data_IF_419431285643
#
_entry.id   IF_419431285643
#
_cell.length_a   1.000
_cell.length_b   1.000
_cell.length_c   1.000
_cell.angle_alpha   90.00
_cell.angle_beta   90.00
_cell.angle_gamma   90.00
#
_symmetry.space_group_name_H-M   'P 1'
#
loop_
_entity.id
_entity.type
_entity.pdbx_description
1 polymer ?
#
# COMPACT_ATOMS: atom_id res chain seq x y z
N UNK A 1 -12.31 -18.86 -52.71
CA UNK A 1 -11.40 -17.99 -51.95
C UNK A 1 -11.68 -18.58 -50.66
N UNK A 2 -11.42 -20.30 -49.93
CA UNK A 2 -11.89 -20.15 -48.36
C UNK A 2 -11.36 -19.35 -47.36
N UNK A 3 -11.98 -18.43 -46.48
CA UNK A 3 -11.86 -17.86 -45.86
C UNK A 3 -11.72 -19.06 -44.62
N UNK A 4 -10.61 -19.05 -44.30
CA UNK A 4 -9.94 -20.41 -42.71
C UNK A 4 -10.56 -19.78 -41.70
N UNK A 5 -11.91 -20.06 -41.17
CA UNK A 5 -12.18 -19.39 -40.02
C UNK A 5 -11.19 -20.08 -39.41
N UNK A 6 -10.77 -19.27 -38.66
CA UNK A 6 -9.80 -19.52 -37.47
C UNK A 6 -10.56 -20.13 -36.18
N UNK A 7 -11.18 -21.29 -35.48
CA UNK A 7 -11.99 -21.49 -35.03
C UNK A 7 -10.95 -20.49 -33.46
N UNK A 8 -11.04 -19.77 -33.07
CA UNK A 8 -10.86 -19.24 -31.72
C UNK A 8 -10.93 -20.24 -30.60
N UNK A 9 -10.02 -20.67 -30.71
CA UNK A 9 -10.63 -22.02 -29.15
C UNK A 9 -10.65 -21.16 -28.11
N UNK A 10 -11.00 -21.51 -27.25
CA UNK A 10 -11.65 -21.17 -25.50
C UNK A 10 -10.47 -20.77 -24.66
N UNK A 11 -10.67 -19.26 -24.18
CA UNK A 11 -9.25 -18.61 -23.60
C UNK A 11 -9.61 -17.97 -22.25
N UNK A 12 -9.20 -18.41 -21.31
CA UNK A 12 -9.46 -17.64 -19.85
C UNK A 12 -8.42 -16.30 -20.24
N UNK A 13 -9.08 -15.36 -19.59
CA UNK A 13 -8.24 -14.28 -19.14
C UNK A 13 -6.81 -14.30 -18.13
N UNK A 14 -5.84 -13.60 -18.64
CA UNK A 14 -4.92 -13.65 -17.58
C UNK A 14 -4.50 -13.91 -16.42
N UNK A 15 -5.57 -13.20 -15.43
CA UNK A 15 -5.41 -13.39 -13.74
C UNK A 15 -6.03 -14.79 -13.68
N UNK A 16 -6.54 -15.64 -14.59
CA UNK A 16 -7.18 -16.84 -13.76
C UNK A 16 -6.17 -18.36 -14.30
N UNK A 17 -5.28 -18.44 -13.32
CA UNK A 17 -4.94 -19.05 -12.70
C UNK A 17 -4.45 -20.37 -11.60
N UNK A 18 -4.05 -21.45 -12.08
CA UNK A 18 -4.46 -22.56 -10.50
C UNK A 18 -3.37 -21.71 -9.33
N UNK A 19 -4.17 -22.11 -8.35
CA UNK A 19 -3.88 -21.54 -7.02
C UNK A 19 -4.29 -20.36 -6.79
N UNK A 20 -5.08 -19.44 -7.44
CA UNK A 20 -5.54 -18.58 -7.55
C UNK A 20 -6.15 -18.40 -6.13
N UNK A 21 -6.84 -17.36 -5.95
CA UNK A 21 -7.78 -16.92 -4.24
C UNK A 21 -8.54 -15.82 -5.43
N UNK A 22 -10.46 -16.06 -4.91
CA UNK A 22 -11.26 -15.23 -6.06
C UNK A 22 -11.80 -14.10 -4.27
N UNK A 23 -11.88 -12.92 -5.03
CA UNK A 23 -13.15 -12.02 -4.24
C UNK A 23 -14.25 -12.17 -3.65
N UNK A 24 -14.09 -12.71 -2.35
CA UNK A 24 -15.64 -12.62 -1.67
C UNK A 24 -16.79 -11.19 -1.24
N UNK A 25 -17.62 -11.59 -1.39
CA UNK A 25 -18.41 -10.38 -0.45
C UNK A 25 -19.02 -10.04 -1.88
N UNK A 26 -18.63 -9.59 -2.76
CA UNK A 26 -18.71 -9.11 -4.37
C UNK A 26 -19.29 -10.01 -5.29
N UNK A 27 -19.94 -9.08 -7.02
CA UNK A 27 -19.92 -9.67 -7.46
C UNK A 27 -18.01 -10.47 -8.36
N UNK A 28 -18.23 -11.74 -8.98
CA UNK A 28 -16.93 -12.10 -9.16
C UNK A 28 -16.77 -11.97 -11.08
N UNK A 29 -16.66 -11.10 -11.73
CA UNK A 29 -16.46 -11.01 -13.14
C UNK A 29 -15.48 -12.05 -13.89
N UNK A 30 -16.00 -13.34 -14.66
CA UNK A 30 -15.13 -14.18 -15.26
C UNK A 30 -14.98 -14.08 -16.81
N UNK A 31 -13.75 -13.55 -17.46
CA UNK A 31 -13.80 -13.27 -18.58
C UNK A 31 -12.99 -13.94 -19.43
N UNK A 32 -13.09 -13.81 -21.14
CA UNK A 32 -12.45 -14.47 -21.95
C UNK A 32 -12.22 -14.43 -23.40
N UNK A 33 -12.40 -14.92 -24.35
CA UNK A 33 -12.59 -15.04 -25.27
C UNK A 33 -13.13 -17.06 -25.76
N UNK A 34 -14.01 -16.91 -26.73
CA UNK A 34 -14.37 -17.62 -27.59
C UNK A 34 -15.01 -17.90 -28.74
N UNK A 35 -15.13 -18.68 -29.77
CA UNK A 35 -15.64 -18.65 -31.10
C UNK A 35 -16.85 -17.44 -30.74
N UNK A 36 -16.85 -16.40 -31.70
CA UNK A 36 -17.82 -15.42 -32.15
C UNK A 36 -19.72 -16.42 -31.83
N UNK A 37 -20.17 -16.07 -31.10
CA UNK A 37 -21.68 -16.63 -30.97
C UNK A 37 -21.76 -17.73 -30.04
N UNK A 38 -20.81 -18.28 -29.68
CA UNK A 38 -20.66 -19.46 -28.90
C UNK A 38 -20.97 -19.13 -27.64
N UNK A 39 -21.87 -19.90 -27.03
CA UNK A 39 -22.16 -20.05 -25.66
C UNK A 39 -20.75 -20.72 -24.36
N UNK A 40 -20.51 -19.89 -23.73
CA UNK A 40 -19.74 -19.87 -22.49
C UNK A 40 -19.99 -19.97 -21.27
N UNK A 41 -20.20 -21.19 -20.39
CA UNK A 41 -20.56 -21.46 -19.31
C UNK A 41 -18.91 -21.17 -18.03
N UNK A 42 -19.66 -20.63 -17.27
CA UNK A 42 -18.96 -21.06 -16.14
C UNK A 42 -19.24 -21.34 -14.12
N UNK A 43 -18.90 -22.86 -14.20
CA UNK A 43 -19.12 -23.73 -13.53
C UNK A 43 -17.90 -23.15 -11.98
N UNK A 44 -18.31 -22.81 -10.72
CA UNK A 44 -17.61 -22.42 -9.50
C UNK A 44 -18.77 -22.55 -8.53
N UNK A 45 -18.12 -23.05 -7.30
CA UNK A 45 -18.53 -22.96 -6.36
C UNK A 45 -20.39 -23.26 -5.94
N UNK A 46 -20.83 -23.98 -7.02
CA UNK A 46 -22.45 -24.70 -7.07
C UNK A 46 -22.68 -23.45 -7.99
N UNK A 47 -22.65 -22.37 -8.64
CA UNK A 47 -22.91 -21.67 -9.60
C UNK A 47 -22.52 -21.99 -10.89
N UNK A 48 -23.27 -21.91 -11.53
CA UNK A 48 -23.12 -22.29 -13.09
C UNK A 48 -24.17 -20.84 -14.39
N UNK A 49 -23.02 -20.19 -14.52
CA UNK A 49 -23.88 -18.94 -15.02
C UNK A 49 -23.03 -19.09 -16.89
N UNK A 50 -23.94 -18.78 -17.81
CA UNK A 50 -23.93 -18.67 -19.08
C UNK A 50 -23.80 -17.59 -19.57
N UNK A 51 -22.91 -17.23 -21.02
CA UNK A 51 -22.95 -15.78 -21.19
C UNK A 51 -22.40 -16.37 -23.11
N UNK A 52 -23.07 -15.38 -23.75
CA UNK A 52 -22.82 -15.71 -25.70
C UNK A 52 -21.47 -14.58 -25.88
N UNK A 53 -20.78 -15.01 -26.38
CA UNK A 53 -19.58 -14.20 -27.01
C UNK A 53 -19.58 -13.85 -27.79
N UNK A 54 -19.12 -12.38 -28.00
CA UNK A 54 -19.64 -11.25 -29.01
C UNK A 54 -19.01 -11.25 -30.25
N UNK A 55 -19.30 -10.13 -31.03
CA UNK A 55 -18.93 -10.04 -32.47
C UNK A 55 -16.96 -10.27 -32.48
N UNK A 56 -16.83 -9.72 -31.60
CA UNK A 56 -15.42 -9.50 -30.86
C UNK A 56 -14.71 -11.13 -30.70
N UNK A 57 -15.76 -11.78 -30.04
CA UNK A 57 -15.18 -13.30 -29.33
C UNK A 57 -14.82 -12.97 -27.61
N UNK A 58 -15.56 -11.68 -27.59
CA UNK A 58 -15.08 -11.69 -25.97
C UNK A 58 -16.40 -11.79 -25.20
N UNK A 59 -15.82 -12.86 -23.95
CA UNK A 59 -17.05 -12.71 -23.45
C UNK A 59 -17.05 -12.82 -21.91
N UNK A 60 -18.19 -12.86 -20.74
CA UNK A 60 -18.43 -12.01 -20.18
C UNK A 60 -18.88 -12.91 -18.56
N UNK A 61 -19.09 -13.32 -18.16
CA UNK A 61 -19.74 -13.50 -16.78
C UNK A 61 -20.23 -13.24 -15.24
N UNK A 62 -20.55 -12.61 -14.85
CA UNK A 62 -20.42 -12.41 -13.31
C UNK A 62 -20.91 -13.52 -12.64
N UNK A 63 -20.46 -13.73 -11.36
CA UNK A 63 -20.72 -14.80 -10.61
C UNK A 63 -21.44 -13.95 -9.44
N UNK A 64 -22.38 -14.02 -8.80
CA UNK A 64 -22.99 -13.75 -7.62
C UNK A 64 -22.20 -13.64 -6.47
N UNK A 65 -22.19 -12.98 -5.34
CA UNK A 65 -21.09 -12.59 -4.37
C UNK A 65 -20.70 -14.20 -3.65
N UNK A 66 -19.20 -14.39 -3.67
CA UNK A 66 -18.83 -15.86 -2.68
C UNK A 66 -18.68 -15.73 -1.81
N UNK A 67 -18.88 -17.10 -0.70
CA UNK A 67 -18.30 -17.23 0.44
C UNK A 67 -16.90 -17.43 0.80
N UNK A 68 -16.33 -16.93 1.86
CA UNK A 68 -14.87 -17.78 1.59
C UNK A 68 -14.97 -19.03 1.99
N UNK A 69 -14.06 -19.59 1.62
CA UNK A 69 -13.80 -21.09 1.19
C UNK A 69 -12.15 -21.49 1.33
N UNK A 70 -11.73 -21.99 2.25
CA UNK A 70 -10.38 -22.25 2.73
C UNK A 70 -10.03 -23.91 1.88
N UNK A 71 -10.90 -24.33 0.93
CA UNK A 71 -10.72 -25.79 0.51
C UNK A 71 -10.83 -25.10 -0.99
N UNK A 72 -9.82 -25.42 -1.65
CA UNK A 72 -9.00 -25.70 -3.37
C UNK A 72 -10.62 -26.46 -4.06
N UNK A 73 -10.68 -25.31 -4.97
CA UNK A 73 -11.98 -26.05 -5.42
C UNK A 73 -11.63 -25.59 -7.46
N UNK A 74 -12.37 -26.92 -8.16
CA UNK A 74 -11.86 -26.58 -9.49
C UNK A 74 -12.81 -25.12 -10.16
N UNK A 75 -12.43 -24.20 -10.77
CA UNK A 75 -13.09 -23.16 -12.01
C UNK A 75 -13.25 -23.95 -13.22
N UNK A 76 -14.80 -24.54 -13.33
CA UNK A 76 -14.63 -24.45 -14.97
C UNK A 76 -15.40 -23.92 -15.86
N UNK A 77 -14.49 -23.57 -16.98
CA UNK A 77 -15.54 -23.22 -18.23
C UNK A 77 -15.05 -24.06 -19.97
N UNK A 78 -16.85 -23.59 -19.65
CA UNK A 78 -17.15 -24.62 -21.06
C UNK A 78 -17.39 -23.70 -22.09
N UNK A 79 -16.92 -24.53 -23.63
CA UNK A 79 -17.18 -23.60 -24.57
C UNK A 79 -18.56 -25.17 -25.25
N UNK A 80 -19.76 -24.39 -25.02
CA UNK A 80 -20.65 -25.90 -25.33
C UNK A 80 -20.21 -27.14 -24.62
N UNK A 81 -20.34 -28.40 -25.89
CA UNK A 81 -19.46 -29.59 -25.78
C UNK A 81 -18.09 -28.94 -26.65
N UNK A 82 -17.64 -28.47 -26.90
CA UNK A 82 -16.69 -28.40 -27.55
C UNK A 82 -15.33 -28.40 -26.97
N UNK A 83 -15.22 -27.61 -26.11
CA UNK A 83 -13.85 -27.42 -24.90
C UNK A 83 -14.48 -26.80 -23.62
N UNK A 84 -12.98 -27.06 -22.84
CA UNK A 84 -13.23 -27.15 -21.64
C UNK A 84 -11.62 -26.27 -20.74
N UNK A 85 -11.90 -25.36 -20.23
CA UNK A 85 -10.54 -24.86 -19.67
C UNK A 85 -10.88 -25.02 -18.11
N UNK A 86 -9.78 -25.39 -17.13
CA UNK A 86 -10.29 -25.97 -15.69
C UNK A 86 -9.38 -25.52 -14.78
N UNK A 87 -9.04 -24.75 -13.78
CA UNK A 87 -8.56 -23.82 -13.12
C UNK A 87 -8.80 -24.41 -11.66
N UNK A 88 -7.60 -24.61 -11.46
CA UNK A 88 -7.62 -26.25 -9.92
C UNK A 88 -7.17 -25.30 -8.85
N UNK A 89 -7.36 -25.43 -7.75
CA UNK A 89 -7.17 -25.13 -6.26
C UNK A 89 -7.29 -23.54 -6.08
N UNK A 90 -8.51 -23.22 -6.63
CA UNK A 90 -9.20 -22.09 -6.18
C UNK A 90 -9.87 -22.15 -4.76
N UNK A 91 -9.20 -20.98 -3.92
CA UNK A 91 -9.50 -20.75 -2.59
C UNK A 91 -10.49 -19.23 -3.13
N UNK A 92 -11.50 -18.72 -1.84
CA UNK A 92 -12.29 -17.60 -1.88
C UNK A 92 -11.80 -16.88 -0.59
N UNK A 93 -11.53 -16.22 -0.64
CA UNK A 93 -11.08 -15.39 0.62
C UNK A 93 -10.95 -13.61 -0.32
N UNK A 94 -9.90 -12.85 0.34
CA UNK A 94 -9.91 -11.27 0.34
C UNK A 94 -8.19 -10.75 -0.86
N UNK A 95 -8.43 -10.23 -1.87
CA UNK A 95 -8.01 -9.68 -2.52
C UNK A 95 -7.36 -8.54 -2.61
N UNK A 96 -5.88 -8.55 -2.29
CA UNK A 96 -5.29 -7.07 -2.59
C UNK A 96 -4.21 -7.22 -3.84
N UNK A 97 -4.28 -5.80 -4.83
CA UNK A 97 -3.17 -5.47 -5.64
C UNK A 97 -2.03 -4.91 -4.50
N UNK A 98 -0.89 -4.78 -4.48
CA UNK A 98 0.03 -4.73 -3.73
C UNK A 98 0.74 -3.85 -4.78
N UNK A 99 0.59 -2.47 -4.88
CA UNK A 99 1.20 -1.74 -6.01
C UNK A 99 2.19 -0.54 -6.05
N UNK A 100 3.17 -0.26 -6.31
CA UNK A 100 3.95 0.69 -6.18
C UNK A 100 5.30 1.14 -7.13
N UNK A 101 6.51 1.55 -6.48
CA UNK A 101 7.95 1.61 -6.73
C UNK A 101 8.93 0.40 -6.69
N UNK A 102 9.92 0.90 -6.32
CA UNK A 102 11.01 -0.14 -5.87
C UNK A 102 11.19 -0.17 -4.33
N UNK A 103 10.68 0.92 -3.40
CA UNK A 103 9.97 0.46 -2.29
C UNK A 103 8.74 -0.10 -1.82
N UNK A 104 7.70 -0.80 -2.70
CA UNK A 104 7.01 -1.89 -2.59
C UNK A 104 7.30 -3.15 -3.38
N UNK A 105 8.91 -2.82 -4.02
CA UNK A 105 8.90 -4.35 -4.92
C UNK A 105 10.42 -4.56 -4.36
N UNK A 106 11.03 -3.78 -2.75
CA UNK A 106 12.11 -4.43 -1.97
C UNK A 106 11.63 -6.23 -1.93
N UNK A 107 12.54 -7.00 -2.13
CA UNK A 107 12.01 -8.71 -1.98
C UNK A 107 11.73 -8.93 -0.61
N UNK A 108 11.35 -9.47 -0.10
CA UNK A 108 10.97 -10.21 1.45
C UNK A 108 12.55 -11.52 1.42
N UNK A 109 12.54 -11.90 0.74
CA UNK A 109 14.09 -12.59 0.49
C UNK A 109 14.65 -12.67 -0.87
N UNK A 110 15.78 -12.84 -1.50
CA UNK A 110 16.81 -12.16 -2.78
C UNK A 110 18.33 -12.49 -2.20
N UNK A 111 19.01 -12.65 -3.41
CA UNK A 111 20.21 -12.82 -3.33
C UNK A 111 21.24 -11.40 -3.09
N UNK A 112 20.12 -10.51 -3.23
CA UNK A 112 20.72 -9.09 -2.76
C UNK A 112 20.63 -8.53 -1.29
N UNK A 113 22.19 -8.56 -0.36
CA UNK A 113 21.11 -8.35 0.87
C UNK A 113 21.14 -7.18 1.22
N UNK A 114 21.80 -5.51 0.10
CA UNK A 114 21.45 -4.35 0.31
C UNK A 114 19.94 -4.31 -0.32
N UNK A 115 19.59 -4.95 -0.70
CA UNK A 115 18.20 -4.57 -1.48
C UNK A 115 16.98 -5.70 -1.44
N UNK A 116 17.21 -6.40 0.01
CA UNK A 116 15.85 -6.93 0.87
C UNK A 116 15.40 -6.77 1.83
N UNK A 117 14.31 -7.27 2.11
CA UNK A 117 13.98 -7.30 4.22
C UNK A 117 14.97 -7.59 4.49
N UNK A 118 15.90 -7.62 5.62
CA UNK A 118 16.44 -7.71 6.79
C UNK A 118 16.24 -8.97 7.39
N UNK A 119 14.76 -9.04 7.59
CA UNK A 119 14.37 -10.26 8.31
C UNK A 119 13.66 -11.37 7.91
N UNK A 120 13.84 -10.76 6.74
CA UNK A 120 12.62 -11.74 5.50
C UNK A 120 13.25 -13.32 5.49
N UNK A 121 14.57 -13.12 5.25
CA UNK A 121 14.93 -15.20 5.38
C UNK A 121 14.95 -15.42 6.37
N UNK A 122 14.83 -15.15 7.33
CA UNK A 122 14.55 -15.59 8.81
C UNK A 122 13.26 -15.82 9.04
N UNK A 123 12.45 -15.25 9.09
CA UNK A 123 10.61 -15.12 8.84
C UNK A 123 10.70 -16.54 7.69
N UNK A 124 10.61 -16.18 6.48
CA UNK A 124 10.50 -17.18 5.49
C UNK A 124 10.69 -18.77 5.77
N UNK A 125 11.51 -18.84 6.48
CA UNK A 125 12.11 -20.40 6.67
C UNK A 125 11.18 -20.97 7.70
N UNK A 126 10.15 -20.08 8.43
CA UNK A 126 9.32 -20.79 9.75
C UNK A 126 7.53 -20.52 8.72
N UNK A 127 8.12 -19.65 8.11
CA UNK A 127 6.60 -19.31 7.39
C UNK A 127 5.57 -20.63 6.61
N UNK A 128 4.74 -20.77 7.59
CA UNK A 128 3.73 -21.82 6.75
C UNK A 128 2.33 -21.26 6.58
N UNK A 129 1.70 -20.47 5.97
CA UNK A 129 0.48 -20.04 5.44
C UNK A 129 0.05 -20.70 4.23
N UNK A 130 -1.16 -21.37 4.38
CA UNK A 130 -1.12 -21.99 2.89
C UNK A 130 -2.85 -21.28 2.78
N UNK A 131 -3.25 -20.45 3.35
CA UNK A 131 -4.10 -19.92 2.69
C UNK A 131 -3.78 -18.28 2.24
N UNK A 132 -2.44 -17.94 2.49
CA UNK A 132 -2.16 -16.42 2.03
C UNK A 132 -1.45 -17.01 0.26
N UNK A 133 -2.20 -16.73 -0.80
CA UNK A 133 -1.16 -16.74 -2.02
C UNK A 133 -0.99 -15.43 -2.39
N UNK A 134 0.18 -16.00 -3.30
CA UNK A 134 0.52 -14.19 -4.10
C UNK A 134 1.29 -14.39 -5.74
N UNK A 135 0.97 -13.34 -6.53
CA UNK A 135 1.33 -13.44 -7.92
C UNK A 135 2.33 -12.79 -7.85
N UNK A 136 3.28 -12.26 -8.62
CA UNK A 136 3.78 -11.04 -8.93
C UNK A 136 3.88 -11.04 -10.74
N UNK A 137 3.11 -9.62 -11.12
CA UNK A 137 3.14 -9.35 -12.47
C UNK A 137 4.06 -9.15 -13.83
N UNK A 138 4.29 -9.54 -14.31
CA UNK A 138 5.62 -9.38 -15.10
C UNK A 138 5.59 -7.98 -15.34
N UNK A 139 6.68 -6.96 -15.53
CA UNK A 139 7.00 -5.69 -15.40
C UNK A 139 8.00 -5.43 -16.68
N UNK A 140 8.29 -6.57 -17.05
CA UNK A 140 9.79 -6.43 -17.70
C UNK A 140 9.44 -5.22 -19.58
N UNK A 141 8.12 -4.99 -19.56
CA UNK A 141 7.75 -4.27 -20.85
C UNK A 141 6.79 -3.13 -20.60
N UNK A 142 6.60 -2.09 -21.31
CA UNK A 142 5.61 -1.25 -21.67
C UNK A 142 5.44 -1.20 -22.34
N UNK A 143 3.92 -0.61 -22.98
CA UNK A 143 3.12 -0.02 -24.06
C UNK A 143 2.35 1.23 -23.72
N UNK A 144 2.09 1.87 -24.56
CA UNK A 144 1.30 3.21 -25.10
C UNK A 144 -0.26 2.82 -25.20
N UNK A 145 -0.43 1.47 -25.57
CA UNK A 145 -2.03 0.67 -25.98
C UNK A 145 -2.31 -0.42 -24.53
N UNK A 146 -3.19 -0.03 -23.66
CA UNK A 146 -3.84 -0.79 -22.71
C UNK A 146 -3.93 -2.62 -23.42
N UNK A 147 -3.10 -3.49 -22.54
CA UNK A 147 -2.95 -4.91 -22.85
C UNK A 147 -4.20 -5.75 -22.57
N UNK A 148 -4.76 -6.78 -22.84
CA UNK A 148 -5.69 -7.14 -22.28
C UNK A 148 -4.94 -8.29 -21.82
N UNK A 149 -3.66 -8.75 -22.03
CA UNK A 149 -3.23 -10.07 -21.57
C UNK A 149 -2.19 -9.78 -20.53
N UNK A 150 -1.38 -10.49 -19.41
CA UNK A 150 -0.19 -10.22 -19.43
C UNK A 150 0.72 -11.23 -19.82
N UNK A 151 2.20 -9.98 -19.91
CA UNK A 151 3.56 -10.20 -20.66
C UNK A 151 3.85 -11.46 -20.40
N UNK A 152 3.49 -12.56 -19.41
CA UNK A 152 3.83 -14.00 -19.24
C UNK A 152 2.70 -14.58 -18.48
N UNK A 153 2.44 -15.77 -18.50
CA UNK A 153 1.68 -16.50 -17.43
C UNK A 153 1.91 -16.43 -16.14
N UNK A 154 0.73 -15.94 -15.82
CA UNK A 154 0.98 -15.94 -14.12
C UNK A 154 0.99 -17.56 -13.82
N UNK A 155 1.65 -17.23 -12.54
CA UNK A 155 1.87 -18.01 -11.76
C UNK A 155 1.75 -17.77 -9.86
N UNK A 156 0.41 -18.33 -9.51
CA UNK A 156 0.10 -18.00 -8.15
C UNK A 156 1.09 -19.35 -7.12
N UNK A 157 1.63 -18.44 -6.29
CA UNK A 157 2.36 -19.27 -5.00
C UNK A 157 1.98 -19.61 -3.62
N UNK A 158 1.48 -20.56 -3.04
CA UNK A 158 1.38 -20.53 -1.70
C UNK A 158 2.56 -19.90 -0.88
N UNK A 159 2.14 -19.56 0.49
CA UNK A 159 3.10 -19.17 1.12
C UNK A 159 3.85 -20.43 1.79
N UNK A 160 4.73 -20.84 1.38
CA UNK A 160 5.72 -21.65 1.91
C UNK A 160 7.50 -21.43 1.89
N UNK A 161 8.02 -21.84 2.88
CA UNK A 161 9.63 -21.21 3.78
C UNK A 161 10.14 -21.07 1.86
N UNK A 162 9.93 -22.58 1.07
CA UNK A 162 10.22 -22.92 -0.40
C UNK A 162 10.06 -21.53 -1.63
N UNK A 163 8.56 -21.62 -1.46
CA UNK A 163 8.05 -20.47 -2.09
C UNK A 163 8.65 -18.89 -2.20
N UNK A 164 8.84 -18.62 -0.61
CA UNK A 164 8.94 -17.23 0.10
C UNK A 164 10.65 -17.27 -0.45
N UNK A 165 11.64 -18.16 -0.39
CA UNK A 165 12.70 -18.15 -0.57
C UNK A 165 12.86 -18.03 -1.37
N UNK A 166 12.10 -18.90 -2.83
CA UNK A 166 12.70 -19.10 -4.32
C UNK A 166 12.12 -17.91 -4.79
N UNK A 167 11.03 -16.50 -4.57
CA UNK A 167 10.71 -15.68 -5.28
C UNK A 167 11.04 -14.01 -4.79
N UNK A 168 10.79 -13.60 -5.67
CA UNK A 168 11.43 -12.10 -5.14
C UNK A 168 10.00 -10.86 -4.89
N UNK A 169 9.22 -12.06 -3.83
CA UNK A 169 7.87 -11.03 -4.00
C UNK A 169 8.10 -10.27 -3.13
N UNK A 170 7.18 -9.00 -2.55
CA UNK A 170 7.11 -8.06 -2.03
C UNK A 170 7.56 -8.64 -0.44
N UNK A 171 8.24 -7.62 0.45
CA UNK A 171 8.33 -7.71 1.63
C UNK A 171 7.01 -6.86 2.09
N UNK A 172 6.81 -5.69 1.70
CA UNK A 172 5.89 -4.83 2.63
C UNK A 172 4.25 -5.85 2.15
N UNK A 173 4.08 -6.54 1.02
CA UNK A 173 2.55 -7.08 0.89
C UNK A 173 3.02 -8.61 1.56
N UNK A 174 4.15 -8.90 1.97
CA UNK A 174 4.65 -10.15 2.95
C UNK A 174 3.84 -10.26 4.34
N UNK A 175 4.08 -8.91 4.26
CA UNK A 175 3.84 -8.28 6.59
C UNK A 175 2.26 -8.04 5.96
N UNK A 176 1.97 -7.28 5.33
CA UNK A 176 0.64 -7.12 5.21
C UNK A 176 -0.38 -8.36 4.81
N UNK A 177 0.13 -9.34 4.40
CA UNK A 177 -0.87 -10.66 4.03
C UNK A 177 -0.58 -11.14 4.97
N UNK A 178 0.04 -11.69 6.39
CA UNK A 178 0.84 -12.44 7.31
C UNK A 178 -0.28 -11.67 8.31
N UNK A 179 -0.15 -10.40 8.70
CA UNK A 179 -1.10 -9.44 9.30
C UNK A 179 -2.65 -10.10 9.32
N UNK A 180 -2.82 -9.64 7.66
CA UNK A 180 -4.31 -9.56 7.56
C UNK A 180 -4.81 -10.94 7.67
N UNK A 181 -3.97 -12.25 7.41
CA UNK A 181 -4.49 -13.62 7.45
C UNK A 181 -4.38 -13.90 8.32
N UNK A 182 -3.37 -13.54 9.43
CA UNK A 182 -3.89 -13.61 10.90
C UNK A 182 -4.88 -13.23 11.67
N UNK A 183 -5.42 -11.74 11.26
CA UNK A 183 -6.29 -11.44 11.78
C UNK A 183 -8.05 -12.18 11.61
N UNK A 184 -8.14 -12.24 10.32
CA UNK A 184 -9.57 -12.54 9.72
C UNK A 184 -9.74 -14.50 9.38
N UNK A 185 -8.30 -14.98 8.93
CA UNK A 185 -8.26 -16.50 9.43
C UNK A 185 -8.45 -16.84 8.14
N UNK A 186 -9.39 -16.07 7.31
CA UNK A 186 -9.69 -16.72 5.69
C UNK A 186 -8.49 -16.82 4.50
N UNK A 187 -9.07 -17.19 3.34
CA UNK A 187 -7.64 -16.75 2.56
C UNK A 187 -7.78 -15.64 2.48
N UNK A 188 -6.15 -15.66 1.72
CA UNK A 188 -5.60 -13.97 1.24
C UNK A 188 -4.85 -14.29 0.13
N UNK A 189 -5.26 -13.34 -0.96
CA UNK A 189 -4.53 -13.55 -2.45
C UNK A 189 -3.70 -11.99 -2.47
N UNK A 190 -2.61 -12.33 -2.51
CA UNK A 190 -1.40 -10.94 -3.09
C UNK A 190 -1.11 -10.54 -4.25
N UNK A 191 -1.44 -9.77 -5.12
CA UNK A 191 -1.31 -9.26 -6.56
C UNK A 191 -0.07 -8.43 -6.73
N UNK A 192 0.87 -8.40 -6.91
CA UNK A 192 2.61 -7.64 -6.68
C UNK A 192 2.03 -7.17 -8.36
N UNK A 193 1.85 -5.70 -8.44
CA UNK A 193 1.69 -5.04 -9.53
C UNK A 193 2.77 -3.27 -9.36
N UNK A 194 4.09 -3.69 -9.59
CA UNK A 194 5.21 -3.22 -8.99
C UNK A 194 6.79 -3.13 -10.31
N UNK A 195 6.95 -1.67 -10.01
CA UNK A 195 8.22 -1.59 -10.89
C UNK A 195 9.08 -0.19 -10.12
N UNK A 196 10.43 -0.71 -10.13
CA UNK A 196 11.14 0.32 -9.41
C UNK A 196 11.61 1.60 -10.36
N UNK A 197 11.80 2.74 -10.02
CA UNK A 197 12.16 4.15 -10.52
C UNK A 197 11.07 4.32 -11.33
N UNK A 198 9.79 4.22 -11.42
CA UNK A 198 8.57 4.87 -12.07
C UNK A 198 7.66 5.95 -11.06
N UNK A 199 7.25 7.11 -12.07
CA UNK A 199 6.29 8.12 -11.48
C UNK A 199 4.85 7.71 -11.58
N UNK A 200 4.17 8.26 -10.75
CA UNK A 200 2.77 7.36 -10.71
C UNK A 200 1.83 7.99 -11.95
N UNK A 201 2.29 8.81 -12.43
CA UNK A 201 1.28 9.16 -13.84
C UNK A 201 1.59 7.88 -14.57
N UNK A 202 2.96 6.97 -14.33
CA UNK A 202 2.55 6.29 -15.40
C UNK A 202 2.08 4.80 -14.99
N UNK A 203 1.46 4.45 -13.92
CA UNK A 203 0.40 3.74 -13.44
C UNK A 203 -1.06 4.05 -13.11
N UNK A 204 -0.97 5.42 -13.99
CA UNK A 204 -2.26 6.16 -13.83
C UNK A 204 -3.33 5.82 -15.61
N UNK A 205 -4.53 5.81 -15.15
CA UNK A 205 -5.32 4.81 -16.83
C UNK A 205 -5.29 6.70 -17.31
N UNK A 206 -5.32 6.29 -18.62
CA UNK A 206 -5.84 7.43 -20.24
C UNK A 206 -6.91 7.48 -20.09
N UNK A 207 -7.77 8.28 -19.59
CA UNK A 207 -8.81 7.67 -20.67
C UNK A 207 -9.29 8.85 -21.81
N UNK A 208 -7.99 8.38 -22.64
CA UNK A 208 -8.13 9.94 -23.78
C UNK A 208 -6.19 10.21 -24.35
N UNK A 209 -5.59 10.87 -24.88
CA UNK A 209 -4.27 11.01 -25.37
C UNK A 209 -3.74 11.45 -24.15
N UNK A 210 -3.05 10.66 -23.59
CA UNK A 210 -2.03 11.22 -22.82
C UNK A 210 -0.95 11.87 -23.62
N UNK A 211 -0.75 13.19 -22.56
CA UNK A 211 0.34 14.16 -23.18
C UNK A 211 1.69 13.49 -22.71
N UNK A 212 2.66 12.90 -24.11
CA UNK A 212 3.97 12.62 -23.54
C UNK A 212 4.92 13.62 -22.29
N UNK A 213 5.05 13.19 -21.19
CA UNK A 213 6.16 13.77 -20.79
C UNK A 213 7.36 13.83 -21.55
N UNK A 214 8.35 14.70 -20.43
CA UNK A 214 9.62 15.07 -20.69
C UNK A 214 10.84 13.38 -19.82
N UNK A 215 9.87 12.85 -19.30
CA UNK A 215 10.46 12.25 -18.64
C UNK A 215 10.72 10.75 -19.68
N UNK A 216 11.73 9.77 -18.97
CA UNK A 216 12.29 8.57 -19.69
C UNK A 216 10.72 7.94 -20.39
N UNK A 217 11.10 6.68 -21.37
CA UNK A 217 10.12 6.23 -22.16
C UNK A 217 9.47 5.27 -20.95
N UNK A 218 9.85 4.53 -20.40
CA UNK A 218 8.94 3.47 -19.26
C UNK A 218 8.74 4.55 -18.05
N UNK A 219 8.26 5.70 -18.16
CA UNK A 219 7.92 6.40 -17.13
C UNK A 219 6.32 7.26 -17.96
N UNK A 220 6.30 7.36 -18.98
CA UNK A 220 4.93 7.97 -19.53
C UNK A 220 3.63 7.52 -19.27
N UNK A 221 3.05 8.90 -19.44
CA UNK A 221 1.55 8.40 -18.59
C UNK A 221 1.22 6.87 -19.05
N UNK A 222 0.89 6.19 -17.90
CA UNK A 222 -0.13 5.04 -18.70
C UNK A 222 0.65 3.86 -18.98
N UNK A 223 2.07 3.88 -18.95
CA UNK A 223 2.40 2.86 -19.64
C UNK A 223 2.74 1.55 -18.71
N UNK A 224 2.62 1.38 -17.79
CA UNK A 224 2.44 0.48 -16.65
C UNK A 224 1.11 0.20 -16.27
N UNK A 225 0.29 1.04 -16.75
CA UNK A 225 -0.90 0.84 -16.33
C UNK A 225 -1.62 -0.07 -17.19
N UNK A 226 -1.22 0.27 -18.46
CA UNK A 226 -1.53 -0.21 -20.14
C UNK A 226 -1.10 -1.98 -19.89
N UNK A 227 -0.03 -2.25 -19.50
CA UNK A 227 0.52 -3.27 -19.64
C UNK A 227 0.64 -3.87 -18.16
N UNK A 228 0.73 -3.69 -17.22
CA UNK A 228 0.95 -4.40 -15.83
C UNK A 228 -0.72 -4.71 -15.08
N UNK A 229 -1.27 -3.50 -15.07
CA UNK A 229 -2.83 -3.67 -14.55
C UNK A 229 -3.69 -3.58 -15.14
N UNK A 230 -4.23 -2.87 -16.56
CA UNK A 230 -4.59 -3.65 -17.27
C UNK A 230 -5.12 -4.82 -17.72
N UNK A 231 -4.37 -5.95 -17.63
CA UNK A 231 -4.58 -6.86 -17.81
C UNK A 231 -5.55 -7.52 -16.59
N UNK A 232 -5.41 -7.51 -15.33
CA UNK A 232 -5.83 -7.61 -14.44
C UNK A 232 -7.98 -6.88 -13.85
N UNK A 233 -8.18 -6.07 -14.96
CA UNK A 233 -9.16 -5.73 -14.84
C UNK A 233 -10.11 -6.26 -15.84
N UNK A 234 -11.70 -6.83 -15.50
CA UNK A 234 -11.97 -5.89 -14.09
C UNK A 234 -12.40 -6.92 -13.17
N UNK A 235 -11.00 -7.66 -12.53
CA UNK A 235 -11.13 -8.71 -11.70
C UNK A 235 -11.00 -8.40 -10.36
N UNK A 236 -12.28 -8.75 -9.75
CA UNK A 236 -12.59 -8.13 -8.60
C UNK A 236 -11.65 -8.74 -7.04
N UNK A 237 -11.44 -7.42 -6.63
CA UNK A 237 -10.10 -6.64 -5.27
C UNK A 237 -11.01 -6.42 -4.25
N UNK A 238 -10.58 -6.16 -3.33
CA UNK A 238 -11.09 -5.24 -1.87
C UNK A 238 -10.52 -4.51 -2.18
N UNK A 239 -8.99 -4.00 -2.08
CA UNK A 239 -8.45 -3.07 -2.58
C UNK A 239 -6.75 -2.96 -2.88
N UNK A 240 -6.24 -1.91 -2.60
CA UNK A 240 -4.63 -1.73 -2.97
C UNK A 240 -4.00 -1.06 -1.73
N UNK A 241 -2.99 -1.71 -1.57
CA UNK A 241 -1.78 -1.10 -0.96
C UNK A 241 -0.55 -0.45 -1.82
N UNK A 242 -0.42 0.52 -1.35
CA UNK A 242 0.31 1.07 -2.51
C UNK A 242 1.85 1.85 -1.98
N UNK A 243 2.88 1.89 -2.29
CA UNK A 243 3.87 2.20 -1.92
C UNK A 243 4.90 3.18 -2.91
N UNK A 244 4.96 4.34 -3.12
CA UNK A 244 4.86 5.06 -4.16
C UNK A 244 5.51 6.59 -3.79
N UNK A 245 5.99 7.25 -4.70
CA UNK A 245 6.38 8.77 -4.47
C UNK A 245 7.81 9.22 -4.39
N UNK A 246 8.69 8.11 -4.75
CA UNK A 246 10.23 8.70 -4.48
C UNK A 246 10.52 9.49 -5.76
N UNK A 247 10.04 8.54 -6.79
CA UNK A 247 10.22 9.73 -8.21
C UNK A 247 9.39 10.86 -7.94
N UNK A 248 8.45 11.23 -7.79
CA UNK A 248 7.98 12.40 -8.12
C UNK A 248 8.03 13.51 -6.46
N UNK A 249 8.77 13.00 -5.74
CA UNK A 249 9.60 13.46 -4.73
C UNK A 249 9.33 15.02 -4.63
N UNK A 250 9.88 15.73 -6.04
CA UNK A 250 10.11 17.18 -6.47
C UNK A 250 9.08 17.70 -6.60
N UNK A 251 7.42 17.00 -6.50
CA UNK A 251 6.51 17.63 -6.89
C UNK A 251 5.47 17.20 -6.15
N UNK A 252 5.88 18.04 -4.89
CA UNK A 252 4.92 17.62 -3.05
C UNK A 252 3.64 18.26 -3.55
N UNK A 253 3.37 19.15 -4.22
CA UNK A 253 2.32 20.17 -4.28
C UNK A 253 1.18 19.55 -5.29
N UNK A 254 1.57 18.38 -6.35
CA UNK A 254 1.03 18.29 -7.47
C UNK A 254 0.42 16.43 -7.17
N UNK A 255 1.23 16.33 -6.42
CA UNK A 255 0.94 14.71 -5.77
C UNK A 255 -0.10 14.36 -5.31
N UNK A 256 -0.89 15.25 -4.93
CA UNK A 256 -2.36 14.89 -3.77
C UNK A 256 -3.65 14.50 -5.13
N UNK A 257 -3.59 15.58 -6.42
CA UNK A 257 -4.05 16.02 -7.23
C UNK A 257 -3.86 14.66 -8.25
N UNK A 258 -2.44 14.13 -8.31
CA UNK A 258 -1.47 12.87 -8.88
C UNK A 258 -2.71 11.61 -8.60
N UNK A 259 -2.59 11.38 -7.08
CA UNK A 259 -2.96 10.45 -6.30
C UNK A 259 -4.42 10.10 -6.19
N UNK A 260 -5.28 11.07 -6.60
CA UNK A 260 -6.87 11.01 -6.99
C UNK A 260 -7.25 10.58 -8.07
N UNK A 261 -6.13 11.15 -9.42
CA UNK A 261 -6.25 10.73 -10.33
C UNK A 261 -6.16 8.96 -10.78
N UNK A 262 -5.12 8.65 -9.79
CA UNK A 262 -5.14 7.21 -10.06
C UNK A 262 -5.97 6.31 -9.20
N UNK A 263 -6.64 6.62 -8.15
CA UNK A 263 -7.39 6.48 -7.15
C UNK A 263 -8.54 6.40 -8.27
N UNK A 264 -9.24 7.04 -8.71
CA UNK A 264 -10.61 7.12 -9.13
C UNK A 264 -10.49 6.36 -10.84
N UNK A 265 -9.13 6.62 -11.20
CA UNK A 265 -9.11 5.79 -12.85
C UNK A 265 -9.14 4.28 -12.23
N UNK A 266 -8.66 3.98 -11.01
CA UNK A 266 -8.14 2.09 -10.51
C UNK A 266 -9.54 1.98 -10.49
N UNK A 267 -10.57 2.47 -9.81
CA UNK A 267 -11.69 2.47 -8.87
C UNK A 267 -13.24 1.99 -9.96
N UNK A 268 -12.91 2.50 -11.38
CA UNK A 268 -13.45 2.78 -12.34
C UNK A 268 -13.07 1.42 -13.11
N UNK A 269 -12.42 0.99 -13.38
CA UNK A 269 -11.86 0.30 -14.19
C UNK A 269 -11.78 -0.94 -13.70
N UNK A 270 -11.52 -1.53 -12.18
CA UNK A 270 -11.85 -2.34 -11.74
C UNK A 270 -13.30 -2.77 -11.21
N UNK A 271 -14.12 -2.00 -11.47
CA UNK A 271 -15.78 -1.68 -11.07
C UNK A 271 -16.06 -1.88 -9.42
N UNK A 272 -15.19 -1.07 -8.85
CA UNK A 272 -15.10 -0.79 -7.30
C UNK A 272 -15.32 -0.30 -6.91
N UNK A 273 -16.43 0.63 -6.59
CA UNK A 273 -16.93 1.78 -6.39
C UNK A 273 -16.43 2.31 -4.81
N UNK A 274 -15.89 1.18 -3.84
CA UNK A 274 -15.41 1.16 -2.65
C UNK A 274 -13.98 0.55 -2.29
N UNK A 275 -13.33 0.70 -3.34
CA UNK A 275 -12.07 0.22 -3.39
C UNK A 275 -11.09 0.83 -2.33
N UNK A 276 -10.54 -0.46 -1.45
CA UNK A 276 -9.78 0.50 -0.31
C UNK A 276 -8.71 0.88 -0.82
N UNK A 277 -8.15 1.67 -0.16
CA UNK A 277 -6.66 2.67 -0.84
C UNK A 277 -5.89 2.81 0.14
N UNK A 278 -4.88 1.94 0.82
CA UNK A 278 -3.92 2.47 2.05
C UNK A 278 -2.57 2.06 1.24
N UNK A 279 -2.29 3.37 1.79
CA UNK A 279 -0.46 3.93 0.98
C UNK A 279 0.35 4.12 2.21
N UNK A 280 1.39 3.95 1.74
CA UNK A 280 2.32 4.25 2.75
C UNK A 280 3.07 5.90 2.27
N UNK A 281 3.16 6.95 3.44
CA UNK A 281 4.21 7.59 3.40
C UNK A 281 5.84 7.19 2.63
N UNK A 282 5.86 8.17 2.34
CA UNK A 282 7.84 8.19 2.13
C UNK A 282 8.29 8.03 3.38
N UNK A 283 9.36 7.11 3.64
CA UNK A 283 10.40 7.20 4.29
C UNK A 283 11.21 8.65 4.61
N UNK A 284 11.93 8.95 5.57
CA UNK A 284 12.76 9.96 5.57
C UNK A 284 14.25 9.65 4.94
N UNK A 285 14.72 10.28 3.80
CA UNK A 285 15.52 9.78 3.14
C UNK A 285 16.08 11.30 2.18
N UNK A 286 17.85 11.79 2.34
CA UNK A 286 18.17 12.62 1.51
C UNK A 286 17.88 13.73 2.09
N UNK A 287 17.55 14.93 1.11
CA UNK A 287 17.36 16.60 1.64
C UNK A 287 15.69 16.60 1.71
N UNK A 288 15.11 17.40 2.60
CA UNK A 288 13.61 17.15 2.65
C UNK A 288 12.65 17.05 2.23
N UNK A 289 12.16 15.64 2.64
CA UNK A 289 11.03 15.20 1.89
C UNK A 289 10.30 15.31 2.75
N UNK A 290 10.01 16.20 3.62
CA UNK A 290 8.79 16.39 4.69
C UNK A 290 7.85 16.69 4.44
N UNK A 291 7.56 18.28 3.25
CA UNK A 291 6.75 18.55 2.40
C UNK A 291 5.95 17.76 1.75
N UNK A 292 6.90 17.06 1.00
CA UNK A 292 6.33 15.77 0.16
C UNK A 292 5.41 14.82 0.95
N UNK A 293 5.70 14.23 2.22
CA UNK A 293 4.97 13.39 3.26
C UNK A 293 3.75 14.74 3.63
N UNK A 294 4.01 15.58 4.26
CA UNK A 294 2.45 16.45 4.16
C UNK A 294 1.34 16.43 3.04
N UNK A 295 1.74 16.37 1.48
CA UNK A 295 1.14 16.20 0.51
C UNK A 295 0.34 14.80 0.60
N UNK A 296 1.24 13.98 0.84
CA UNK A 296 0.73 12.57 0.77
C UNK A 296 -0.07 12.43 1.68
N UNK A 297 -0.08 13.00 3.30
CA UNK A 297 -1.34 12.78 3.97
C UNK A 297 -2.19 14.11 3.81
N UNK A 298 -2.14 14.61 2.77
CA UNK A 298 -3.48 15.61 2.54
C UNK A 298 -4.52 14.67 1.94
N UNK A 299 -4.09 13.69 0.96
CA UNK A 299 -5.14 12.45 0.57
C UNK A 299 -6.05 11.50 1.09
N UNK A 300 -5.74 11.22 2.41
CA UNK A 300 -6.29 10.79 3.40
C UNK A 300 -7.78 11.74 3.93
N UNK A 301 -7.45 12.54 4.09
CA UNK A 301 -8.67 13.14 4.67
C UNK A 301 -9.77 13.64 3.65
N UNK A 302 -8.71 13.72 2.47
CA UNK A 302 -10.01 13.78 1.27
C UNK A 302 -11.22 12.48 0.87
N UNK A 303 -10.28 11.56 1.35
CA UNK A 303 -10.97 10.41 0.52
C UNK A 303 -11.51 9.27 1.80
N UNK A 304 -11.88 9.03 2.10
CA UNK A 304 -13.01 8.22 3.37
C UNK A 304 -12.45 6.80 2.89
N UNK A 305 -12.02 6.00 1.88
CA UNK A 305 -11.61 4.77 1.32
C UNK A 305 -10.38 4.79 1.59
N UNK A 306 -9.74 6.18 1.52
CA UNK A 306 -7.85 5.96 1.61
C UNK A 306 -7.83 6.00 3.36
N UNK A 307 -6.21 5.53 3.47
CA UNK A 307 -5.37 5.94 4.70
C UNK A 307 -3.65 5.39 4.61
N UNK A 308 -3.14 6.53 5.36
CA UNK A 308 -2.22 6.05 5.20
C UNK A 308 -1.18 5.85 6.24
N UNK A 309 -0.42 5.03 5.91
CA UNK A 309 0.73 4.09 6.74
C UNK A 309 2.10 5.66 7.26
N UNK A 310 1.66 5.92 8.38
CA UNK A 310 3.35 7.28 8.21
C UNK A 310 4.67 6.08 8.89
N UNK A 311 5.59 6.04 7.91
CA UNK A 311 7.14 5.25 8.10
C UNK A 311 7.99 6.18 8.42
N UNK A 312 8.03 7.47 8.94
CA UNK A 312 8.80 8.10 8.90
C UNK A 312 10.15 7.74 10.33
N UNK A 313 9.96 6.87 10.65
CA UNK A 313 10.53 5.87 11.72
C UNK A 313 11.40 5.25 11.11
N UNK A 314 11.30 4.47 10.22
CA UNK A 314 11.88 3.44 9.25
C UNK A 314 13.06 3.76 8.63
N UNK A 315 12.55 5.43 7.80
CA UNK A 315 13.89 5.50 7.18
C UNK A 315 15.48 5.12 7.39
N UNK A 316 16.37 5.68 6.83
CA UNK A 316 18.01 5.98 6.50
C UNK A 316 18.44 7.21 5.93
N UNK A 317 18.91 7.55 6.30
CA UNK A 317 19.42 9.06 6.10
C UNK A 317 20.10 8.98 4.74
N UNK A 318 20.64 8.04 4.00
CA UNK A 318 21.79 7.66 2.95
C UNK A 318 21.20 6.78 2.34
N UNK A 319 19.29 6.12 2.36
CA UNK A 319 19.71 5.03 1.83
C UNK A 319 18.07 5.34 1.45
N UNK A 320 17.64 5.34 0.31
CA UNK A 320 16.08 5.45 -0.47
C UNK A 320 15.54 4.26 -0.02
N UNK A 321 16.08 2.91 0.31
CA UNK A 321 15.16 1.49 0.32
C UNK A 321 15.65 1.13 1.51
N UNK A 322 15.11 1.31 2.75
CA UNK A 322 14.79 1.04 4.01
C UNK A 322 14.72 -0.25 3.92
N UNK A 323 15.87 -1.11 4.86
CA UNK A 323 15.69 -2.68 4.43
C UNK A 323 14.63 -3.56 5.88
N UNK A 324 14.00 -2.34 6.34
CA UNK A 324 13.31 -2.48 7.37
C UNK A 324 11.31 -2.43 6.71
N UNK A 325 10.80 -3.80 6.32
CA UNK A 325 9.63 -3.49 5.63
C UNK A 325 8.48 -3.64 6.53
N UNK A 326 8.61 -4.72 7.57
CA UNK A 326 7.58 -5.22 8.69
C UNK A 326 7.28 -4.04 9.35
N UNK A 327 7.08 -2.99 9.80
CA UNK A 327 6.68 -1.98 10.31
C UNK A 327 5.66 -1.31 9.03
N UNK A 328 5.96 -1.36 7.79
CA UNK A 328 5.32 -0.69 6.78
C UNK A 328 3.96 -1.63 6.24
N UNK A 329 4.53 -2.93 6.24
CA UNK A 329 3.32 -3.73 5.78
C UNK A 329 2.31 -4.07 6.75
N UNK A 330 2.97 -3.70 8.24
CA UNK A 330 1.97 -4.18 9.55
C UNK A 330 1.14 -2.73 9.39
N UNK A 331 1.13 -1.64 9.14
CA UNK A 331 0.98 -0.40 9.40
C UNK A 331 -0.15 -0.29 8.59
N UNK A 332 -0.36 -0.88 7.10
CA UNK A 332 -1.03 -1.08 6.39
C UNK A 332 -2.21 -1.94 6.55
N UNK A 333 -2.07 -3.26 7.40
CA UNK A 333 -2.50 -4.18 7.61
C UNK A 333 -3.36 -3.21 8.50
N UNK A 334 -2.83 -3.15 9.45
CA UNK A 334 -3.74 -2.17 10.68
C UNK A 334 -5.17 -1.33 10.06
N UNK A 335 -5.00 -0.85 8.89
CA UNK A 335 -6.08 -0.14 8.29
C UNK A 335 -7.32 -0.97 7.38
N UNK A 336 -6.59 -1.56 7.02
CA UNK A 336 -7.55 -3.37 6.57
C UNK A 336 -8.00 -3.72 7.66
N UNK A 337 -7.18 -4.70 8.57
CA UNK A 337 -8.02 -4.92 10.10
C UNK A 337 -9.46 -4.37 10.55
N UNK A 338 -8.89 -2.98 10.79
CA UNK A 338 -10.27 -2.28 11.08
C UNK A 338 -11.35 -1.77 10.33
N UNK A 339 -10.79 -1.26 9.11
CA UNK A 339 -11.97 -0.43 8.30
C UNK A 339 -12.65 -1.46 7.25
N UNK A 340 -11.52 -2.39 6.90
CA UNK A 340 -12.66 -3.51 6.06
C UNK A 340 -13.26 -4.88 6.87
N UNK A 341 -12.22 -5.21 7.69
CA UNK A 341 -12.74 -5.96 8.88
C UNK A 341 -13.01 -6.16 9.76
N UNK A 342 -12.91 -4.93 10.47
CA UNK A 342 -13.45 -4.48 12.06
C UNK A 342 -14.72 -5.26 12.62
N UNK A 343 -15.33 -4.50 11.58
CA UNK A 343 -16.96 -4.74 12.06
C UNK A 343 -17.46 -6.29 11.91
N UNK A 344 -17.15 -6.86 11.49
CA UNK A 344 -16.84 -8.58 10.82
C UNK A 344 -16.13 -9.83 11.86
N UNK A 345 -15.11 -8.85 11.98
CA UNK A 345 -14.22 -10.17 12.83
C UNK A 345 -14.12 -9.50 14.68
N UNK A 346 -14.54 -8.04 14.86
CA UNK A 346 -14.07 -7.64 15.69
C UNK A 346 -13.21 -6.68 16.37
N UNK A 347 -12.88 -6.35 15.23
CA UNK A 347 -11.70 -5.19 15.25
C UNK A 347 -12.29 -3.43 15.37
N UNK A 348 -13.50 -3.44 15.20
CA UNK A 348 -13.76 -1.71 15.31
C UNK A 348 -13.19 -1.03 16.56
N UNK A 349 -11.97 -1.72 17.50
CA UNK A 349 -11.48 -0.80 18.38
C UNK A 349 -10.43 -0.73 17.90
N UNK A 350 -9.46 -0.94 16.79
CA UNK A 350 -8.15 -1.64 16.74
C UNK A 350 -7.81 0.23 16.55
N UNK A 351 -6.81 0.72 17.02
CA UNK A 351 -6.14 1.74 16.46
C UNK A 351 -5.13 1.44 15.14
N UNK A 352 -6.06 2.09 14.21
CA UNK A 352 -4.90 2.24 12.83
C UNK A 352 -4.59 3.40 12.75
N UNK A 353 -4.83 4.72 13.13
CA UNK A 353 -4.56 6.12 12.94
C UNK A 353 -2.95 6.70 13.31
N UNK A 354 -2.11 7.35 12.96
CA UNK A 354 -0.78 7.90 13.78
C UNK A 354 -1.80 8.83 14.28
N UNK A 355 -0.71 9.22 15.47
CA UNK A 355 -0.88 10.51 16.27
C UNK A 355 -0.66 12.02 15.37
N UNK A 356 -1.82 12.77 15.13
CA UNK A 356 -1.70 14.24 14.48
C UNK A 356 -2.57 15.18 15.09
N UNK A 357 -1.73 16.52 15.19
CA UNK A 357 -1.91 17.82 15.89
C UNK A 357 -3.26 18.18 15.11
N UNK A 358 -3.98 18.76 16.20
CA UNK A 358 -5.50 19.03 16.08
C UNK A 358 -5.55 20.50 16.66
N UNK A 359 -4.21 21.03 17.37
CA UNK A 359 -4.39 22.44 17.58
C UNK A 359 -3.16 22.51 18.69
N UNK A 360 -2.58 24.23 18.21
CA UNK A 360 -1.06 24.74 18.66
C UNK A 360 -1.69 25.67 19.05
N UNK A 361 -1.07 26.13 20.48
CA UNK A 361 -1.57 27.62 21.45
C UNK A 361 0.03 27.76 21.60
N UNK A 362 -0.13 29.15 22.06
CA UNK A 362 1.02 29.95 22.59
C UNK A 362 0.55 30.51 23.66
N UNK A 363 0.95 29.82 24.84
CA UNK A 363 1.12 30.52 26.21
C UNK A 363 2.42 30.73 26.74
N UNK A 364 2.16 31.78 27.06
CA UNK A 364 3.59 32.87 27.34
C UNK A 364 4.89 32.25 26.25
N UNK A 365 5.82 32.03 26.82
CA UNK A 365 6.97 31.38 25.57
C UNK A 365 6.42 30.13 25.41
N UNK A 366 5.96 29.50 25.54
CA UNK A 366 5.89 27.64 25.06
C UNK A 366 4.57 27.47 24.29
N UNK A 367 4.96 26.85 22.99
CA UNK A 367 3.87 26.45 22.18
C UNK A 367 3.46 25.05 22.88
N UNK A 368 2.07 24.83 23.15
CA UNK A 368 0.98 23.30 23.47
C UNK A 368 0.17 22.91 22.63
N UNK A 369 1.03 22.01 22.11
CA UNK A 369 0.56 21.00 20.71
C UNK A 369 -0.57 19.88 21.40
N UNK A 370 -1.81 19.77 21.03
CA UNK A 370 -2.80 18.92 21.55
C UNK A 370 -2.87 18.14 20.19
N UNK A 371 -3.10 16.47 20.87
CA UNK A 371 -3.35 15.72 19.34
C UNK A 371 -4.38 14.71 20.04
N UNK A 372 -5.08 14.33 18.28
CA UNK A 372 -5.87 13.38 18.55
C UNK A 372 -5.04 11.55 17.95
N UNK A 373 -5.66 10.82 18.06
CA UNK A 373 -5.46 9.41 17.74
C UNK A 373 -4.11 8.81 18.65
N UNK A 374 -4.55 9.42 20.00
CA UNK A 374 -3.31 9.25 21.10
C UNK A 374 -3.77 9.37 22.18
N UNK A 375 -4.04 7.92 23.28
CA UNK A 375 -4.39 8.22 24.74
C UNK A 375 -3.04 8.53 25.81
N UNK A 376 -1.71 7.94 25.50
CA UNK A 376 -0.39 8.24 25.47
C UNK A 376 0.54 9.11 24.02
N UNK A 377 1.65 9.37 24.67
CA UNK A 377 2.13 9.92 23.77
C UNK A 377 3.70 9.60 24.85
N UNK A 378 4.94 9.09 23.59
CA UNK A 378 6.38 8.70 24.27
C UNK A 378 7.39 9.03 23.18
N UNK A 379 8.54 9.18 23.63
CA UNK A 379 9.45 9.55 22.28
C UNK A 379 10.58 8.68 23.00
N UNK A 380 10.93 7.75 21.49
CA UNK A 380 11.98 6.71 21.75
C UNK A 380 13.24 7.96 21.22
N UNK A 381 14.38 7.82 21.86
CA UNK A 381 15.15 8.63 21.32
C UNK A 381 16.47 7.39 21.19
N UNK A 382 16.01 6.79 19.29
CA UNK A 382 17.36 5.82 18.76
C UNK A 382 18.65 6.31 18.95
N UNK A 383 18.52 7.38 18.63
CA UNK A 383 20.07 8.26 18.35
C UNK A 383 21.11 8.82 19.76
N UNK A 384 20.79 8.86 20.67
CA UNK A 384 20.94 9.54 21.90
C UNK A 384 21.45 11.07 21.58
N UNK A 385 21.07 11.49 20.30
CA UNK A 385 21.34 12.80 20.01
C UNK A 385 20.30 13.60 20.05
N UNK A 386 20.37 14.79 20.67
CA UNK A 386 19.48 15.66 21.28
C UNK A 386 18.43 15.90 21.16
N UNK A 387 17.88 15.60 19.30
CA UNK A 387 17.28 16.27 19.05
C UNK A 387 15.67 15.72 19.08
N UNK A 388 14.67 15.97 19.39
CA UNK A 388 13.24 15.50 19.36
C UNK A 388 12.42 15.81 18.29
N UNK A 389 12.97 16.28 17.03
CA UNK A 389 12.67 16.60 15.81
C UNK A 389 11.43 18.02 15.91
N UNK A 390 11.44 18.47 16.95
CA UNK A 390 10.29 20.03 16.76
C UNK A 390 11.86 21.13 16.68
N UNK A 391 10.90 21.91 16.16
CA UNK A 391 11.63 23.31 15.60
C UNK A 391 10.58 24.94 16.27
N UNK A 392 10.86 25.66 16.99
CA UNK A 392 10.06 26.84 16.88
C UNK A 392 10.38 27.78 15.84
N UNK A 393 9.97 28.83 15.05
CA UNK A 393 10.47 29.93 14.85
C UNK A 393 9.48 31.02 15.08
N UNK A 394 10.58 32.45 15.87
CA UNK A 394 9.62 33.81 16.06
C UNK A 394 9.29 34.67 15.12
N UNK A 395 9.45 35.63 15.24
CA UNK A 395 8.85 36.41 13.86
C UNK A 395 9.99 37.18 12.93
N UNK A 396 11.19 36.61 13.37
CA UNK A 396 12.68 36.97 12.81
C UNK A 396 12.86 35.66 11.30
N UNK A 397 11.20 34.90 11.85
CA UNK A 397 11.22 33.32 10.85
C UNK A 397 12.71 32.64 10.97
N UNK A 398 13.36 32.66 12.22
CA UNK A 398 14.69 31.43 12.68
C UNK A 398 13.99 30.45 13.00
N UNK A 399 13.85 29.12 12.40
CA UNK A 399 13.73 28.29 13.18
C UNK A 399 14.87 27.65 14.04
N UNK A 400 14.54 27.47 15.17
CA UNK A 400 15.22 27.03 16.74
C UNK A 400 14.81 25.65 16.84
N UNK A 401 15.92 24.55 17.32
CA UNK A 401 15.56 23.40 17.77
C UNK A 401 14.53 23.63 19.11
N UNK A 402 13.54 22.70 19.48
CA UNK A 402 13.19 23.18 20.44
C UNK A 402 12.73 21.73 22.00
N UNK A 403 12.78 22.12 22.65
CA UNK A 403 12.88 21.68 24.45
C UNK A 403 11.67 20.93 24.42
N UNK A 404 11.13 19.27 24.73
CA UNK A 404 10.07 19.40 25.20
C UNK A 404 9.69 19.28 26.51
N UNK A 405 8.93 20.28 27.69
CA UNK A 405 9.03 20.64 28.82
C UNK A 405 8.17 19.62 29.56
N UNK A 406 7.10 19.02 29.28
CA UNK A 406 6.41 18.04 29.69
C UNK A 406 6.87 16.42 29.48
N UNK A 407 8.35 15.99 29.11
CA UNK A 407 8.88 14.87 29.38
C UNK A 407 9.25 14.31 30.59
N UNK A 408 9.08 13.04 30.79
CA UNK A 408 9.61 12.39 31.60
C UNK A 408 10.40 11.41 31.06
N UNK A 409 11.55 11.21 31.73
CA UNK A 409 12.83 10.38 31.44
C UNK A 409 12.36 9.30 32.48
N UNK A 410 12.29 8.26 32.43
CA UNK A 410 13.09 7.05 33.24
C UNK A 410 14.68 7.32 33.42
N UNK A 411 15.14 7.39 34.88
CA UNK A 411 16.27 7.04 35.06
C UNK A 411 16.90 5.58 34.82
N UNK A 412 17.91 4.81 34.40
CA UNK A 412 17.79 3.71 34.34
C UNK A 412 19.00 3.51 35.64
N UNK A 413 18.55 2.33 36.42
CA UNK A 413 19.41 1.83 37.66
C UNK A 413 20.39 0.99 36.67
N UNK A 414 21.78 1.41 36.44
CA UNK A 414 23.37 0.26 36.21
C UNK A 414 23.82 0.79 35.17
N UNK A 415 24.29 1.34 34.32
CA UNK A 415 25.67 1.50 33.23
C UNK A 415 25.59 1.34 31.92
N UNK A 416 24.42 0.39 31.81
CA UNK A 416 23.92 0.48 30.27
C UNK A 416 23.46 1.43 29.53
N UNK A 417 23.79 2.63 28.73
CA UNK A 417 22.93 3.22 28.11
C UNK A 417 21.48 2.36 27.46
N UNK A 418 20.28 2.32 28.08
CA UNK A 418 19.18 1.77 27.86
C UNK A 418 18.49 2.35 27.19
N UNK A 419 17.56 2.11 25.90
CA UNK A 419 16.75 3.05 24.99
C UNK A 419 15.36 3.39 26.44
N UNK A 420 15.74 4.17 27.06
CA UNK A 420 14.25 4.41 27.63
C UNK A 420 13.26 5.62 26.76
N UNK A 421 11.66 5.26 26.35
CA UNK A 421 11.15 6.17 25.90
C UNK A 421 10.84 7.02 27.67
N UNK A 422 10.76 8.13 26.84
CA UNK A 422 10.18 9.63 27.50
C UNK A 422 9.08 9.52 27.68
N UNK A 423 8.40 9.23 28.65
CA UNK A 423 6.86 9.45 28.50
C UNK A 423 6.42 10.91 28.81
N UNK A 424 5.70 11.23 27.81
CA UNK A 424 5.29 12.64 27.80
C UNK A 424 3.95 12.66 29.01
N UNK A 425 4.07 13.45 30.09
CA UNK A 425 2.51 13.39 30.44
C UNK A 425 1.54 14.41 30.32
N UNK A 426 0.53 13.77 29.03
CA UNK A 426 -0.79 13.91 29.28
C UNK A 426 -1.15 13.53 27.85
N UNK A 427 -2.28 14.01 26.93
CA UNK A 427 -1.84 13.85 25.33
C UNK A 427 -1.60 15.48 24.73
N UNK A 428 -0.86 16.42 25.37
CA UNK A 428 -0.53 17.30 25.10
C UNK A 428 1.40 17.30 25.08
N UNK A 429 1.89 18.10 23.89
CA UNK A 429 3.56 18.41 24.27
C UNK A 429 3.55 19.49 24.01
N UNK A 430 4.01 20.22 24.95
CA UNK A 430 4.61 21.55 25.70
C UNK A 430 5.62 21.61 25.03
N UNK A 431 6.22 22.70 24.17
CA UNK A 431 7.57 23.12 23.40
C UNK A 431 8.17 24.54 23.74
N UNK A 432 9.35 24.57 24.22
CA UNK A 432 10.24 25.87 24.29
C UNK A 432 11.73 26.07 23.11
N UNK A 433 12.06 27.13 22.84
CA UNK A 433 13.75 27.04 22.24
C UNK A 433 14.13 28.29 22.77
N UNK A 434 15.14 27.84 22.76
CA UNK A 434 15.59 28.87 23.85
C UNK A 434 16.43 30.53 22.58
N UNK A 435 15.47 31.39 23.09
CA UNK A 435 15.96 32.69 22.06
C UNK A 435 14.73 32.69 21.28
N UNK A 436 13.34 32.18 21.62
CA UNK A 436 12.30 32.50 21.10
C UNK A 436 11.32 32.59 21.91
N UNK A 437 11.10 33.76 22.41
CA UNK A 437 10.16 34.21 23.48
C UNK A 437 8.80 34.97 22.67
N UNK A 438 8.75 34.63 21.21
CA UNK A 438 7.40 34.84 21.04
C UNK A 438 7.06 33.89 19.46
N UNK A 439 7.09 32.55 19.88
CA UNK A 439 6.72 31.19 18.54
C UNK A 439 5.92 31.73 17.60
N UNK A 440 5.99 32.19 16.94
CA UNK A 440 4.93 32.32 15.43
C UNK A 440 4.94 31.08 14.36
N UNK A 441 5.49 30.29 14.35
CA UNK A 441 5.75 28.90 13.62
C UNK A 441 6.12 27.80 14.31
N UNK A 442 5.71 26.48 14.10
CA UNK A 442 5.90 25.22 14.69
C UNK A 442 6.46 24.29 13.21
N UNK A 443 7.13 23.28 13.65
CA UNK A 443 7.23 22.34 12.82
C UNK A 443 7.74 21.19 13.52
N UNK A 444 7.70 19.61 12.64
CA UNK A 444 8.37 18.66 13.40
C UNK A 444 8.42 17.94 12.12
N UNK A 445 10.32 17.40 12.15
CA UNK A 445 10.73 16.64 11.01
C UNK A 445 11.08 17.30 9.70
N UNK A 446 11.13 18.31 9.75
CA UNK A 446 11.29 19.05 8.53
C UNK A 446 12.70 20.00 8.28
N UNK A 447 13.87 19.84 9.12
CA UNK A 447 15.24 20.07 9.25
C UNK A 447 16.61 19.20 8.63
N UNK A 448 15.70 18.18 7.85
CA UNK A 448 17.06 17.30 7.35
C UNK A 448 16.16 15.76 7.57
N UNK A 449 16.62 14.72 6.85
CA UNK A 449 16.48 13.85 7.31
C UNK A 449 16.21 13.32 8.41
N UNK A 450 15.50 13.80 10.03
CA UNK A 450 14.77 13.52 10.99
C UNK A 450 13.96 11.63 10.73
N UNK A 451 14.90 10.86 11.48
CA UNK A 451 13.86 9.54 12.09
C UNK A 451 12.70 10.33 13.11
N UNK A 452 11.36 9.88 12.86
CA UNK A 452 10.55 10.29 13.58
C UNK A 452 10.90 9.57 14.78
N UNK A 453 10.17 9.71 15.88
CA UNK A 453 10.35 9.37 17.79
C UNK A 453 9.88 9.90 18.53
N UNK A 454 8.09 10.52 18.18
CA UNK A 454 7.05 10.27 18.69
C UNK A 454 6.32 9.58 18.69
N UNK A 455 5.45 8.75 19.53
CA UNK A 455 4.50 8.02 19.14
C UNK A 455 3.50 7.88 19.92
N UNK A 456 2.42 7.19 19.69
CA UNK A 456 1.44 6.99 20.23
C UNK A 456 1.24 5.80 21.20
N UNK A 457 0.21 5.35 22.01
CA UNK A 457 0.31 4.36 22.44
C UNK A 457 0.21 2.44 22.01
N UNK A 458 0.32 2.66 20.86
CA UNK A 458 0.42 1.81 20.00
C UNK A 458 1.45 1.58 19.10
N UNK A 459 2.43 2.44 19.38
CA UNK A 459 3.84 2.29 18.37
C UNK A 459 3.41 2.97 16.65
N UNK A 460 2.34 3.65 16.97
CA UNK A 460 2.15 4.56 15.33
C UNK A 460 3.16 5.83 15.34
N UNK A 461 3.94 6.56 14.97
CA UNK A 461 4.75 7.20 14.41
C UNK A 461 4.02 8.84 14.75
N UNK A 462 4.12 9.87 15.13
CA UNK A 462 3.51 11.12 14.55
C UNK A 462 4.55 11.39 12.79
N UNK A 463 4.01 12.17 12.26
CA UNK A 463 3.98 12.43 11.13
C UNK A 463 4.95 13.74 10.79
N UNK A 464 5.34 14.47 9.70
CA UNK A 464 6.10 15.48 9.73
C UNK A 464 4.54 16.51 9.18
N UNK A 465 4.98 17.57 10.04
CA UNK A 465 4.07 18.85 9.87
C UNK A 465 4.68 20.16 10.07
N UNK A 466 4.20 21.10 9.36
CA UNK A 466 4.97 22.76 9.89
C UNK A 466 3.30 23.08 10.10
N UNK A 467 3.00 23.95 10.79
CA UNK A 467 1.93 25.15 11.07
C UNK A 467 2.41 26.56 11.42
N UNK A 468 1.41 27.21 11.16
CA UNK A 468 2.06 28.49 11.59
C UNK A 468 1.26 28.69 12.83
N UNK A 469 1.43 29.36 13.68
CA UNK A 469 0.57 30.06 15.17
C UNK A 469 -0.41 31.23 15.44
N UNK A 470 -1.61 31.20 15.81
CA UNK A 470 -2.17 32.33 15.80
C UNK A 470 -1.65 33.11 16.87
N UNK A 471 -1.54 34.61 16.15
CA UNK A 471 -0.81 35.52 17.09
C UNK A 471 -2.49 35.89 17.73
N UNK A 472 -2.71 35.50 19.03
CA UNK A 472 -3.02 36.18 20.01
C UNK A 472 -3.38 37.94 20.73
#
# INVERSE_FOLDING_TARGET
MFAGLLLSALELASPFADHMVLQRGMKVPVWGRAAVGENVTVSFAGQRVTARAGANGNWRVDLAPLKACSEGRPLTVFEGTKSTKTVSDVLVGEVWLCAGQSNMGVPFCGDRPHFRDGQGMMVAQVTRRPLIRFVTTPADKYDTVPQTKTQKPLCWCTFTPQSLMNSSFSAVATYFGLSVQEAIGIPVGLVGVYRGATGIDSWTPCDGECEPTKDRDDCQPGVFWNTVVNPWTPFAVRGMIWYQGEHDSGEAAAYPAKLRRLYDGWRKRFENTNLSFYYSQLCSWGNDIAAFQEAQARFEREEPNAAIAIINDVGNQTDIHPNVKEPVGRRLALHAIRRDYGREFGFDHVQDNSPSVVSATVVEAEVVLSFCNAKSLYLYNRDFSASNGFELAGIDGKWKPASIRNLIVEKSHGGAKAMYPGQIVGTTVRLSADGVERPVKVRYLHARPWIGNLYNEVNLPLGAFQMSLDSH
#
